data_IF_943425292844
#
_entry.id   IF_943425292844
#
_cell.length_a   1.000
_cell.length_b   1.000
_cell.length_c   1.000
_cell.angle_alpha   90.00
_cell.angle_beta   90.00
_cell.angle_gamma   90.00
#
_symmetry.space_group_name_H-M   'P 1'
#
loop_
_entity.id
_entity.type
_entity.pdbx_description
1 polymer ?
#
# COMPACT_ATOMS: atom_id res chain seq x y z
N UNK A 1 2.39 16.78 -23.88
CA UNK A 1 1.47 15.81 -24.27
C UNK A 1 0.81 14.90 -23.40
N UNK A 2 -0.21 15.13 -22.97
CA UNK A 2 -2.18 15.17 -23.53
C UNK A 2 -3.06 15.63 -22.29
N UNK A 3 -2.41 16.97 -21.24
CA UNK A 3 -2.79 17.05 -19.92
C UNK A 3 -4.28 17.86 -20.01
N UNK A 4 -4.70 18.18 -21.57
CA UNK A 4 -6.17 18.69 -21.45
C UNK A 4 -7.13 18.04 -21.70
N UNK A 5 -6.68 16.47 -21.52
CA UNK A 5 -8.03 15.20 -21.92
C UNK A 5 -8.86 14.49 -20.92
N UNK A 6 -8.05 15.23 -19.70
CA UNK A 6 -8.54 14.54 -18.64
C UNK A 6 -8.66 15.91 -16.93
N UNK A 7 -9.84 15.00 -16.11
CA UNK A 7 -10.21 16.32 -15.30
C UNK A 7 -8.97 15.97 -13.85
N UNK A 8 -8.29 14.34 -13.58
CA UNK A 8 -7.66 14.29 -12.51
C UNK A 8 -6.57 13.67 -13.21
N UNK A 9 -5.42 13.26 -12.20
CA UNK A 9 -4.48 12.68 -12.47
C UNK A 9 -4.26 10.87 -12.44
N UNK A 10 -5.15 10.75 -11.52
CA UNK A 10 -4.94 9.47 -10.72
C UNK A 10 -5.96 9.10 -9.87
N UNK A 11 -6.83 8.19 -10.24
CA UNK A 11 -8.14 7.88 -9.61
C UNK A 11 -7.34 5.98 -8.86
N UNK A 12 -7.75 5.78 -7.70
CA UNK A 12 -6.86 4.31 -7.10
C UNK A 12 -8.60 4.20 -6.40
N UNK A 13 -8.14 2.57 -6.81
CA UNK A 13 -9.34 1.46 -5.61
C UNK A 13 -8.25 1.17 -4.87
N UNK A 14 -8.84 1.31 -3.16
CA UNK A 14 -8.45 0.35 -2.15
C UNK A 14 -9.44 -0.46 -1.36
N UNK A 15 -8.60 -1.20 -0.45
CA UNK A 15 -9.64 -2.43 -0.05
C UNK A 15 -10.49 -1.76 1.37
N UNK A 16 -9.60 -0.97 1.92
CA UNK A 16 -9.95 -0.03 3.14
C UNK A 16 -9.49 0.64 3.30
N UNK A 17 -10.02 2.12 4.90
CA UNK A 17 -9.79 2.69 5.07
C UNK A 17 -8.38 3.14 5.66
N UNK A 18 -7.77 1.94 5.89
CA UNK A 18 -6.01 1.75 6.23
C UNK A 18 -5.14 1.61 5.41
N UNK A 19 -5.67 1.50 4.65
CA UNK A 19 -4.87 1.03 3.05
C UNK A 19 -5.54 3.12 2.26
N UNK A 20 -6.83 3.25 2.74
CA UNK A 20 -6.75 4.66 1.60
C UNK A 20 -6.00 5.71 2.36
N UNK A 21 -5.87 5.49 4.02
CA UNK A 21 -5.03 7.07 5.15
C UNK A 21 -3.32 6.52 4.13
N UNK A 22 -2.76 5.78 4.12
CA UNK A 22 -2.07 5.14 3.45
C UNK A 22 -1.17 6.15 2.16
N UNK A 23 -1.83 5.63 1.65
CA UNK A 23 -1.84 5.68 0.14
C UNK A 23 -2.02 7.51 -0.03
N UNK A 24 -3.05 7.96 0.10
CA UNK A 24 -3.12 9.37 0.64
C UNK A 24 -2.33 10.28 1.51
N UNK A 25 -2.01 9.49 2.57
CA UNK A 25 -0.59 10.26 3.26
C UNK A 25 0.73 9.89 2.43
N UNK A 26 1.07 9.17 1.40
CA UNK A 26 2.35 8.60 0.44
C UNK A 26 2.09 9.83 -0.43
N UNK A 27 0.91 10.09 -1.08
CA UNK A 27 1.17 10.85 -2.10
C UNK A 27 0.60 12.31 -1.91
N UNK A 28 0.79 12.62 -0.71
CA UNK A 28 0.63 13.97 0.11
C UNK A 28 2.49 14.58 -0.21
N UNK A 29 3.27 13.36 -0.27
CA UNK A 29 4.65 13.34 0.04
C UNK A 29 5.35 13.22 -1.36
N UNK A 30 4.94 13.68 -2.46
CA UNK A 30 5.33 13.57 -3.90
C UNK A 30 6.81 13.81 -4.35
N UNK A 31 7.10 14.84 -3.20
CA UNK A 31 8.34 15.51 -3.26
C UNK A 31 9.30 14.12 -2.72
N UNK A 32 9.30 13.53 -1.82
CA UNK A 32 9.83 12.60 -1.00
C UNK A 32 9.50 10.68 -1.95
N UNK A 33 8.70 11.09 -2.49
CA UNK A 33 8.66 9.91 -3.90
C UNK A 33 9.48 10.32 -5.46
N UNK A 34 9.60 11.99 -5.51
CA UNK A 34 10.58 11.79 -6.21
C UNK A 34 9.78 12.25 -7.88
N UNK A 35 7.85 12.51 -7.64
CA UNK A 35 6.81 12.99 -8.59
C UNK A 35 6.38 14.16 -8.65
N UNK A 36 5.75 14.78 -9.38
CA UNK A 36 5.82 15.92 -9.57
C UNK A 36 4.39 15.87 -8.88
N UNK A 37 3.27 16.89 -7.93
CA UNK A 37 1.99 17.36 -7.62
C UNK A 37 1.21 16.38 -8.76
N UNK A 38 0.39 15.84 -8.14
CA UNK A 38 -0.31 15.48 -9.27
C UNK A 38 -2.18 15.45 -7.82
N UNK A 39 -3.18 15.64 -8.86
CA UNK A 39 -4.70 15.71 -8.32
C UNK A 39 -4.97 14.19 -8.36
N UNK A 40 -5.37 13.57 -7.48
CA UNK A 40 -6.17 11.99 -7.61
C UNK A 40 -7.47 12.35 -6.69
N UNK A 41 -8.23 11.17 -6.22
CA UNK A 41 -9.17 10.56 -5.90
C UNK A 41 -8.91 9.12 -5.41
N UNK A 42 -9.40 8.95 -3.74
CA UNK A 42 -8.98 7.36 -3.79
C UNK A 42 -10.87 6.76 -2.97
N UNK A 43 -10.75 5.82 -3.97
CA UNK A 43 -12.20 4.64 -3.67
C UNK A 43 -11.89 3.43 -2.93
N UNK A 44 -13.04 3.61 -2.03
CA UNK A 44 -12.75 1.97 -1.25
C UNK A 44 -14.15 1.18 -1.57
N UNK A 45 -13.56 0.05 -1.97
CA UNK A 45 -14.26 -0.87 -2.66
C UNK A 45 -15.31 -1.70 -1.31
N UNK A 46 -16.78 -1.97 -1.90
CA UNK A 46 -17.66 -2.16 -1.04
C UNK A 46 -17.06 -3.45 -0.38
N UNK A 47 -16.68 -4.48 -1.33
CA UNK A 47 -16.83 -5.88 -0.76
C UNK A 47 -14.50 -5.98 -0.83
N UNK A 48 -14.50 -4.92 -0.01
CA UNK A 48 -12.83 -4.93 0.10
C UNK A 48 -11.86 -5.78 -0.70
N UNK A 49 -10.54 -6.36 -0.46
CA UNK A 49 -9.78 -7.10 -1.16
C UNK A 49 -10.38 -8.30 -2.22
N UNK A 50 -11.67 -8.75 -1.39
CA UNK A 50 -11.92 -9.79 -2.92
C UNK A 50 -12.90 -8.94 -4.01
N UNK A 51 -13.11 -7.68 -3.31
CA UNK A 51 -13.88 -7.18 -4.19
C UNK A 51 -12.72 -6.28 -5.25
N UNK A 52 -11.77 -5.69 -5.03
CA UNK A 52 -10.93 -5.02 -5.64
C UNK A 52 -10.32 -5.79 -6.25
N UNK A 53 -9.95 -7.30 -6.26
CA UNK A 53 -9.60 -8.29 -7.04
C UNK A 53 -11.10 -8.68 -8.24
N UNK A 54 -11.95 -9.05 -7.62
CA UNK A 54 -13.15 -9.36 -8.61
C UNK A 54 -14.12 -8.11 -9.44
N UNK A 55 -14.10 -7.28 -8.75
CA UNK A 55 -14.99 -6.53 -9.62
C UNK A 55 -14.44 -4.86 -9.68
N UNK A 56 -12.93 -4.94 -9.64
CA UNK A 56 -12.73 -3.06 -9.77
C UNK A 56 -12.70 -2.57 -10.91
N UNK A 57 -12.83 -3.41 -12.42
CA UNK A 57 -12.90 -2.95 -13.48
C UNK A 57 -14.18 -2.34 -13.75
N UNK A 58 -14.98 -3.39 -13.07
CA UNK A 58 -16.76 -2.31 -13.42
C UNK A 58 -16.47 -1.04 -12.42
N UNK A 59 -15.80 -1.22 -11.34
CA UNK A 59 -16.30 0.09 -10.42
C UNK A 59 -15.30 1.11 -10.85
N UNK A 60 -14.17 1.20 -11.84
CA UNK A 60 -13.71 2.22 -11.98
C UNK A 60 -14.07 2.54 -13.82
N UNK A 61 -15.11 1.51 -13.87
CA UNK A 61 -15.69 2.35 -15.62
C UNK A 61 -16.20 3.03 -15.96
N UNK A 62 -16.76 3.71 -15.01
CA UNK A 62 -17.21 5.67 -15.11
C UNK A 62 -16.22 6.38 -15.01
N UNK A 63 -14.85 5.96 -14.29
CA UNK A 63 -13.96 6.85 -14.11
C UNK A 63 -13.51 7.03 -15.19
N UNK A 64 -12.99 6.42 -16.25
CA UNK A 64 -12.40 6.15 -17.34
C UNK A 64 -12.16 7.43 -18.23
N UNK A 65 -12.85 8.66 -18.37
CA UNK A 65 -13.28 9.52 -18.91
C UNK A 65 -12.68 10.76 -18.26
N UNK A 66 -12.72 10.22 -17.04
CA UNK A 66 -11.97 11.91 -16.07
C UNK A 66 -10.81 11.34 -15.13
N UNK A 67 -9.61 10.12 -15.74
CA UNK A 67 -8.39 10.25 -14.86
C UNK A 67 -7.52 9.86 -16.34
N UNK A 68 -6.40 10.53 -15.87
CA UNK A 68 -5.31 9.84 -16.31
C UNK A 68 -5.15 8.42 -16.64
N UNK A 69 -4.80 8.14 -15.52
CA UNK A 69 -4.64 6.75 -14.79
C UNK A 69 -5.29 6.24 -14.02
N UNK A 70 -5.59 4.96 -13.38
CA UNK A 70 -6.29 4.33 -12.85
C UNK A 70 -4.87 3.49 -12.05
N UNK A 71 -5.56 3.02 -10.54
CA UNK A 71 -4.63 2.23 -9.99
C UNK A 71 -5.55 1.35 -8.96
N UNK A 72 -5.61 0.25 -8.52
CA UNK A 72 -5.53 -0.94 -7.56
C UNK A 72 -5.07 -1.37 -6.54
N UNK A 73 -4.90 -1.08 -5.38
CA UNK A 73 -4.08 -2.14 -4.10
C UNK A 73 -5.09 -2.85 -3.60
N UNK A 74 -4.56 -4.08 -3.08
CA UNK A 74 -5.42 -4.60 -2.21
C UNK A 74 -4.33 -5.37 -1.48
N UNK A 75 -4.38 -6.14 -0.44
CA UNK A 75 -4.13 -6.90 0.38
C UNK A 75 -4.19 -8.57 -0.25
N UNK A 76 -3.49 -9.48 -0.44
CA UNK A 76 -3.41 -10.63 -0.51
C UNK A 76 -3.91 -11.38 0.12
N UNK A 77 -3.99 -11.46 1.46
CA UNK A 77 -4.56 -12.25 2.53
C UNK A 77 -5.89 -11.37 2.58
N UNK A 78 -7.17 -12.44 2.10
CA UNK A 78 -8.35 -11.84 2.08
C UNK A 78 -8.82 -11.82 0.98
N UNK A 79 -8.18 -11.84 -0.02
CA UNK A 79 -8.73 -11.70 -1.54
C UNK A 79 -8.94 -12.91 -2.36
N UNK A 80 -8.86 -14.09 -1.24
CA UNK A 80 -9.47 -15.66 -1.77
C UNK A 80 -8.20 -16.11 -2.68
N UNK A 81 -7.37 -15.59 -3.31
CA UNK A 81 -6.44 -16.75 -4.34
C UNK A 81 -5.06 -16.51 -3.50
N UNK A 82 -4.76 -16.70 -2.37
CA UNK A 82 -3.49 -16.88 -1.41
C UNK A 82 -2.76 -17.90 -2.50
N UNK A 83 -3.09 -19.03 -2.57
CA UNK A 83 -2.60 -19.54 -3.28
C UNK A 83 -1.30 -19.21 -4.76
N UNK A 84 -1.33 -18.37 -5.17
CA UNK A 84 -1.58 -17.59 -6.34
C UNK A 84 -0.23 -16.81 -5.71
N UNK A 85 0.83 -16.10 -6.55
CA UNK A 85 1.45 -15.57 -6.77
C UNK A 85 0.85 -13.87 -6.85
N UNK A 86 1.70 -13.03 -6.28
CA UNK A 86 1.04 -11.70 -6.42
C UNK A 86 1.17 -11.28 -7.76
N UNK A 87 2.08 -11.41 -8.42
CA UNK A 87 2.44 -11.22 -9.84
C UNK A 87 1.38 -11.90 -10.41
N UNK A 88 0.82 -13.02 -10.54
CA UNK A 88 -0.12 -13.63 -11.71
C UNK A 88 -1.77 -12.76 -10.97
N UNK A 89 -2.03 -12.74 -9.87
CA UNK A 89 -3.25 -11.57 -9.11
C UNK A 89 -2.79 -10.32 -9.86
N UNK A 90 -1.67 -9.65 -10.06
CA UNK A 90 -1.90 -8.30 -10.54
C UNK A 90 -1.95 -8.42 -12.03
N UNK A 91 -1.39 -9.38 -12.75
CA UNK A 91 -1.64 -9.71 -14.65
C UNK A 91 -3.14 -9.95 -14.71
N UNK A 92 -3.52 -10.54 -14.03
CA UNK A 92 -5.11 -10.47 -14.18
C UNK A 92 -6.01 -9.43 -13.94
N UNK A 93 -5.98 -8.94 -13.01
CA UNK A 93 -6.39 -7.46 -12.42
C UNK A 93 -6.28 -6.70 -13.61
N UNK A 94 -4.84 -6.46 -13.95
CA UNK A 94 -4.43 -5.51 -15.11
C UNK A 94 -5.00 -5.91 -16.10
N UNK A 95 -4.94 -6.95 -16.78
CA UNK A 95 -5.80 -7.60 -17.64
C UNK A 95 -7.34 -7.45 -18.01
N UNK A 96 -7.97 -7.43 -16.70
CA UNK A 96 -9.28 -6.98 -16.53
C UNK A 96 -9.48 -5.17 -17.12
N UNK A 97 -8.59 -4.52 -16.45
CA UNK A 97 -9.25 -3.45 -16.61
C UNK A 97 -8.25 -2.97 -17.61
N UNK A 98 -7.31 -2.95 -18.45
CA UNK A 98 -7.23 -2.98 -20.03
C UNK A 98 -8.37 -3.01 -20.89
N UNK A 99 -8.84 -4.07 -20.90
CA UNK A 99 -9.85 -4.82 -21.56
C UNK A 99 -11.45 -4.00 -21.47
N UNK A 100 -11.37 -3.18 -20.03
CA UNK A 100 -12.53 -2.21 -19.85
C UNK A 100 -12.45 -1.00 -20.14
N UNK A 101 -11.30 -0.35 -21.20
CA UNK A 101 -10.58 0.35 -21.66
C UNK A 101 -10.03 1.54 -21.03
N UNK A 102 -9.57 1.33 -19.48
CA UNK A 102 -7.88 1.79 -18.98
C UNK A 102 -6.64 1.29 -20.06
N UNK A 103 -6.95 0.38 -20.74
CA UNK A 103 -5.07 0.04 -21.76
C UNK A 103 -4.36 -0.02 -21.06
N UNK A 104 -3.12 0.39 -21.41
CA UNK A 104 -1.43 0.67 -20.82
C UNK A 104 -1.92 1.73 -19.49
N UNK A 105 -3.19 2.27 -19.15
CA UNK A 105 -3.41 3.41 -18.24
C UNK A 105 -3.26 2.83 -16.49
N UNK A 106 -3.59 1.84 -16.43
CA UNK A 106 -3.84 0.87 -15.27
C UNK A 106 -2.52 0.14 -14.67
N UNK A 107 -2.47 0.03 -13.46
CA UNK A 107 -2.06 -1.10 -12.65
C UNK A 107 -2.76 -1.78 -11.12
N UNK A 108 -1.85 -2.94 -11.28
CA UNK A 108 -2.84 -3.67 -10.11
C UNK A 108 -1.31 -3.87 -9.28
N UNK A 109 -1.35 -3.77 -7.43
CA UNK A 109 -0.71 -3.28 -6.43
C UNK A 109 -1.15 -4.89 -5.78
N UNK A 110 -0.25 -5.83 -5.31
CA UNK A 110 -1.11 -6.89 -4.48
C UNK A 110 -0.06 -6.95 -3.44
N UNK A 111 -0.56 -6.66 -2.06
CA UNK A 111 0.74 -6.56 -1.20
C UNK A 111 0.85 -7.98 -0.53
N UNK A 112 1.61 -8.20 -0.54
CA UNK A 112 1.94 -10.06 0.51
C UNK A 112 3.03 -9.79 1.31
N UNK A 113 2.06 -10.67 2.82
CA UNK A 113 0.95 -10.60 2.39
C UNK A 113 -0.03 -9.75 2.68
N UNK A 114 0.43 -8.70 3.16
CA UNK A 114 -0.88 -7.45 3.80
C UNK A 114 0.16 -6.40 4.10
N UNK A 115 -0.64 -5.05 3.73
CA UNK A 115 -0.11 -3.80 4.05
C UNK A 115 0.84 -3.17 5.27
N UNK A 116 0.48 -3.97 6.49
CA UNK A 116 1.69 -4.03 7.50
C UNK A 116 2.80 -4.59 7.42
N UNK A 117 3.35 -5.12 6.53
CA UNK A 117 4.33 -5.80 5.96
C UNK A 117 5.53 -4.46 5.26
N UNK A 118 4.44 -3.33 5.00
CA UNK A 118 5.77 -1.93 4.55
C UNK A 118 6.33 -1.72 5.88
N UNK A 119 5.67 -1.93 7.14
CA UNK A 119 5.88 -1.17 8.13
C UNK A 119 7.44 -1.50 8.66
N UNK A 120 7.61 -3.05 8.27
CA UNK A 120 8.13 -3.97 9.13
C UNK A 120 9.69 -3.82 8.10
N UNK A 121 9.31 -3.66 6.83
CA UNK A 121 10.39 -3.62 5.82
C UNK A 121 11.48 -2.58 6.16
N UNK A 122 11.90 -2.05 7.04
CA UNK A 122 12.83 -1.15 7.42
C UNK A 122 13.06 -0.10 7.76
N UNK A 123 12.53 0.14 8.80
CA UNK A 123 11.89 1.61 9.70
C UNK A 123 12.50 1.37 10.82
N UNK A 124 13.56 2.16 11.44
CA UNK A 124 13.95 2.31 13.45
C UNK A 124 12.71 3.36 13.67
N UNK A 125 11.95 4.21 12.91
CA UNK A 125 11.11 5.03 13.21
C UNK A 125 9.46 3.86 13.91
N UNK A 126 9.13 2.85 13.52
CA UNK A 126 8.66 1.68 14.09
C UNK A 126 9.00 1.76 15.04
N UNK A 127 9.48 1.72 16.01
CA UNK A 127 9.63 1.54 17.75
C UNK A 127 9.33 3.00 18.14
N UNK A 128 9.76 4.15 17.63
CA UNK A 128 9.05 5.64 17.74
C UNK A 128 7.74 5.75 17.78
N UNK A 129 6.94 5.08 17.11
CA UNK A 129 5.42 4.95 16.46
C UNK A 129 4.71 4.17 17.65
N UNK A 130 5.48 3.24 17.63
CA UNK A 130 4.84 2.35 18.80
C UNK A 130 5.08 3.12 20.45
N UNK A 131 5.67 4.18 20.38
CA UNK A 131 6.08 4.02 21.86
C UNK A 131 7.01 3.35 22.59
N UNK A 132 7.30 2.13 21.56
CA UNK A 132 8.58 1.55 22.17
C UNK A 132 9.80 1.77 22.77
N UNK A 133 10.09 2.77 22.31
CA UNK A 133 11.35 3.92 22.79
C UNK A 133 11.31 3.32 23.95
N UNK A 134 13.02 3.37 23.99
CA UNK A 134 13.75 2.93 26.13
C UNK A 134 12.96 1.20 26.74
N UNK A 135 12.36 0.47 25.80
CA UNK A 135 12.16 -0.76 25.99
C UNK A 135 13.20 -1.66 25.72
N UNK A 136 13.92 -2.44 26.95
CA UNK A 136 14.36 -3.93 26.64
C UNK A 136 13.60 -4.87 27.03
N UNK A 137 13.67 -6.21 26.09
CA UNK A 137 14.62 -6.06 24.40
C UNK A 137 13.63 -5.10 23.70
N UNK A 138 14.64 -4.82 22.70
CA UNK A 138 14.18 -3.99 21.41
C UNK A 138 12.70 -4.45 21.17
N UNK A 139 12.01 -3.74 20.05
CA UNK A 139 10.88 -4.42 19.82
C UNK A 139 10.60 -5.34 18.80
N UNK A 140 11.34 -5.81 17.78
CA UNK A 140 11.96 -6.53 17.05
C UNK A 140 12.36 -8.16 18.11
N UNK A 141 13.19 -7.63 18.66
CA UNK A 141 13.49 -9.12 19.75
C UNK A 141 12.80 -9.94 20.53
N UNK A 142 11.85 -8.62 21.05
CA UNK A 142 10.64 -8.88 21.66
C UNK A 142 9.43 -9.87 20.88
N UNK A 143 9.34 -9.51 19.46
CA UNK A 143 8.33 -10.00 18.84
C UNK A 143 8.82 -11.81 18.54
N UNK A 144 10.23 -11.56 18.01
CA UNK A 144 10.75 -13.03 17.84
C UNK A 144 10.45 -13.68 19.03
N UNK A 145 10.67 -13.11 20.39
CA UNK A 145 10.77 -14.24 21.29
C UNK A 145 9.22 -14.32 22.41
N UNK A 146 8.59 -13.50 21.98
CA UNK A 146 7.50 -13.55 22.66
C UNK A 146 5.59 -13.72 21.58
N UNK A 147 6.18 -14.13 20.19
CA UNK A 147 5.26 -14.25 19.23
C UNK A 147 5.43 -15.04 18.31
N UNK A 148 4.69 -15.74 17.98
CA UNK A 148 5.15 -16.83 16.89
C UNK A 148 4.94 -16.16 15.50
N UNK A 149 4.53 -14.82 15.24
CA UNK A 149 4.43 -14.53 14.17
C UNK A 149 5.70 -14.03 13.55
N UNK A 150 6.93 -13.76 13.80
CA UNK A 150 8.33 -13.81 13.83
C UNK A 150 9.36 -14.65 13.90
N UNK A 151 9.81 -15.51 12.85
CA UNK A 151 11.05 -16.51 13.13
C UNK A 151 12.44 -15.52 13.23
N UNK A 152 13.38 -16.00 13.80
CA UNK A 152 14.62 -15.26 14.33
C UNK A 152 15.36 -15.10 13.08
N UNK A 153 15.27 -15.65 12.18
CA UNK A 153 15.89 -15.82 10.68
C UNK A 153 15.77 -15.09 10.09
N UNK A 154 14.08 -14.12 9.73
CA UNK A 154 13.44 -13.50 8.44
C UNK A 154 13.79 -12.42 9.08
N UNK A 155 13.91 -11.40 8.42
CA UNK A 155 14.16 -9.66 7.82
C UNK A 155 12.60 -9.19 8.52
N UNK A 156 11.56 -9.91 8.17
CA UNK A 156 10.09 -9.43 8.38
C UNK A 156 9.26 -10.14 9.20
N UNK A 157 8.24 -10.02 9.93
CA UNK A 157 7.18 -10.96 10.17
C UNK A 157 6.62 -11.82 9.19
N UNK A 158 6.64 -13.34 9.18
CA UNK A 158 5.47 -13.69 8.48
C UNK A 158 3.80 -13.54 8.62
N UNK A 159 3.38 -13.01 9.88
CA UNK A 159 2.03 -12.09 10.32
C UNK A 159 2.31 -10.68 10.60
N UNK A 160 2.17 -9.96 9.88
CA UNK A 160 2.72 -8.47 10.03
C UNK A 160 1.65 -7.65 10.29
N UNK A 161 0.49 -8.17 10.43
CA UNK A 161 -0.64 -7.71 10.80
C UNK A 161 -0.69 -7.89 12.24
N UNK A 162 -0.80 -9.40 12.42
CA UNK A 162 -0.26 -10.13 14.18
C UNK A 162 1.02 -9.39 14.73
N UNK A 163 1.90 -9.56 14.11
CA UNK A 163 3.23 -8.80 14.84
C UNK A 163 2.66 -7.31 15.05
N UNK A 164 2.17 -6.28 13.97
CA UNK A 164 1.51 -5.09 14.84
C UNK A 164 0.37 -4.90 16.10
N UNK A 165 -0.51 -5.57 16.06
CA UNK A 165 -1.36 -6.11 17.19
C UNK A 165 -0.78 -6.44 18.52
N UNK A 166 0.20 -7.28 18.22
CA UNK A 166 0.75 -7.41 19.46
C UNK A 166 1.74 -6.65 20.13
N UNK A 167 2.60 -5.98 19.25
CA UNK A 167 3.34 -4.90 19.53
C UNK A 167 2.17 -3.76 20.56
N UNK A 168 1.23 -3.12 20.13
CA UNK A 168 0.13 -2.91 20.31
C UNK A 168 -0.15 -3.39 21.48
N UNK A 169 -0.98 -3.88 21.77
CA UNK A 169 -1.06 -4.90 22.81
C UNK A 169 -0.23 -4.78 23.89
N UNK A 170 1.18 -4.91 23.84
CA UNK A 170 2.12 -5.05 24.82
C UNK A 170 2.32 -3.39 25.09
N UNK A 171 2.22 -2.77 24.42
CA UNK A 171 2.34 -0.44 24.73
C UNK A 171 1.62 -0.68 24.78
N UNK A 172 0.17 -1.22 25.49
CA UNK A 172 -1.58 -0.65 25.55
C UNK A 172 -1.89 0.57 24.62
N UNK A 173 -1.29 0.53 23.37
CA UNK A 173 -1.73 1.74 22.78
C UNK A 173 -3.52 1.00 21.97
N UNK A 174 -3.97 2.00 21.63
CA UNK A 174 -5.26 1.74 20.51
C UNK A 174 -4.58 1.58 19.19
N UNK A 175 -5.21 0.38 18.52
CA UNK A 175 -5.22 0.24 17.20
C UNK A 175 -6.19 0.75 16.62
N UNK A 176 -6.12 1.90 15.88
CA UNK A 176 -6.27 3.34 15.22
C UNK A 176 -6.08 3.28 13.81
N UNK A 177 -6.81 4.39 12.78
CA UNK A 177 -6.85 4.52 11.90
C UNK A 177 -5.78 5.71 11.44
N UNK A 178 -5.60 6.57 12.91
CA UNK A 178 -4.54 7.30 13.12
C UNK A 178 -3.26 6.66 12.77
N UNK A 179 -2.79 5.58 13.75
CA UNK A 179 -1.72 4.78 13.92
C UNK A 179 -1.02 4.53 12.26
N UNK A 180 -2.19 4.47 11.54
CA UNK A 180 -1.67 4.11 9.57
C UNK A 180 -1.23 5.44 9.37
N UNK A 181 -1.96 6.64 9.31
CA UNK A 181 -1.93 7.48 8.95
C UNK A 181 -0.29 8.16 9.41
N UNK A 182 0.05 7.84 10.51
CA UNK A 182 1.81 8.23 11.58
C UNK A 182 2.69 7.20 10.82
N UNK A 183 2.04 5.95 10.81
CA UNK A 183 3.36 4.95 10.07
C UNK A 183 3.03 5.68 8.98
N UNK A 184 2.02 5.82 7.73
CA UNK A 184 2.35 6.46 6.63
C UNK A 184 3.24 7.73 6.33
N UNK A 185 3.13 8.72 7.18
CA UNK A 185 4.32 9.43 7.29
C UNK A 185 5.87 8.98 7.90
N UNK A 186 6.03 8.44 8.50
CA UNK A 186 7.11 8.26 9.15
C UNK A 186 7.74 6.56 8.07
N UNK A 187 6.72 5.75 7.63
CA UNK A 187 7.72 4.98 6.68
C UNK A 187 8.60 5.54 5.94
N UNK A 188 9.52 4.84 5.77
CA UNK A 188 11.20 5.71 4.90
C UNK A 188 11.01 5.51 3.55
N UNK A 189 9.93 5.95 2.65
CA UNK A 189 10.03 5.79 1.15
C UNK A 189 11.58 5.24 0.31
N UNK A 190 11.65 6.20 1.13
CA UNK A 190 13.72 5.69 0.28
C UNK A 190 14.17 4.05 0.60
N UNK A 191 13.91 4.31 2.44
CA UNK A 191 14.26 2.80 2.56
C UNK A 191 13.33 1.18 2.62
N UNK A 192 12.20 1.09 2.74
CA UNK A 192 11.42 0.81 2.20
C UNK A 192 11.58 -0.42 1.04
N UNK A 193 11.76 -1.68 1.21
CA UNK A 193 12.66 -2.55 0.34
C UNK A 193 11.40 -3.86 -0.20
N UNK A 194 10.26 -3.31 0.18
CA UNK A 194 9.05 -4.33 0.07
C UNK A 194 9.16 -3.99 -1.18
N UNK A 195 9.01 -5.61 -2.25
CA UNK A 195 8.20 -5.33 -3.40
C UNK A 195 7.22 -5.01 -4.01
N UNK A 196 5.93 -4.79 -2.86
CA UNK A 196 4.73 -4.39 -3.46
C UNK A 196 4.83 -2.48 -3.41
N UNK A 197 5.64 -2.05 -2.59
CA UNK A 197 5.84 -0.90 -2.19
C UNK A 197 6.57 -0.22 -3.58
N UNK A 198 7.82 -0.94 -3.66
CA UNK A 198 8.93 -0.60 -5.10
C UNK A 198 8.18 -0.58 -6.03
N UNK A 199 7.46 -1.68 -6.57
CA UNK A 199 6.64 -1.47 -7.71
C UNK A 199 5.94 -0.54 -7.77
N UNK A 200 4.83 0.22 -6.43
CA UNK A 200 4.23 1.06 -6.47
C UNK A 200 5.31 2.62 -6.56
N UNK A 201 6.41 2.97 -6.20
CA UNK A 201 7.17 3.96 -6.28
C UNK A 201 7.60 4.22 -8.00
N UNK A 202 7.78 2.77 -8.46
CA UNK A 202 8.51 2.44 -9.85
C UNK A 202 7.17 3.29 -10.88
N UNK A 203 5.95 2.87 -11.00
CA UNK A 203 4.68 3.29 -11.50
C UNK A 203 4.42 4.43 -11.29
N UNK A 204 4.86 5.32 -9.78
CA UNK A 204 3.80 6.68 -9.69
C UNK A 204 5.20 7.24 -10.44
N UNK A 205 6.19 6.82 -10.62
CA UNK A 205 7.38 7.85 -10.75
C UNK A 205 7.53 7.80 -12.64
N UNK A 206 7.16 6.48 -13.57
CA UNK A 206 7.19 6.55 -14.64
C UNK A 206 5.87 6.95 -14.81
N UNK A 207 4.75 7.13 -14.29
CA UNK A 207 3.81 7.91 -14.54
C UNK A 207 3.60 9.58 -14.43
N UNK A 208 4.27 9.67 -13.10
CA UNK A 208 4.24 10.99 -13.03
C UNK A 208 6.14 11.94 -12.84
N UNK A 209 6.59 11.66 -13.92
CA UNK A 209 8.02 12.00 -13.87
C UNK A 209 8.14 13.49 -13.51
N UNK A 210 9.10 14.08 -12.54
CA UNK A 210 8.97 15.23 -12.49
C UNK A 210 9.45 15.67 -13.92
N UNK A 211 8.76 17.44 -14.18
CA UNK A 211 8.94 18.41 -15.10
C UNK A 211 10.54 19.00 -14.63
N UNK A 212 11.73 18.70 -15.55
CA UNK A 212 12.87 19.28 -15.05
C UNK A 212 12.36 20.73 -15.41
N UNK A 213 13.25 21.56 -14.48
CA UNK A 213 13.03 22.91 -14.75
C UNK A 213 13.61 23.38 -15.92
#
# INVERSE_FOLDING_TARGET
MNSEQYLKDLIIVVADSEMEFVIHSLLERYQSLGIQKIVFDIKRHIQRDAGCLTDCHNYLREDIRYYRYSMVLFDKEGCGREKYSSTEIEEEVERRLSINGWDERCAAIVIDPELEAWVWSDSSEVDKVFGWNNRKPPLREWLKSNTPYWSRERLKPERPKEALRSAMKEVRQPFSSRLFADLAQTVSLERCIDPSFNKLKIILKTWFTPVKP
#
